data_IF_902974327705
#
_entry.id   IF_902974327705
#
_cell.length_a   1.000
_cell.length_b   1.000
_cell.length_c   1.000
_cell.angle_alpha   90.00
_cell.angle_beta   90.00
_cell.angle_gamma   90.00
#
_symmetry.space_group_name_H-M   'P 1'
#
loop_
_entity.id
_entity.type
_entity.pdbx_description
1 polymer ?
#
# COMPACT_ATOMS: atom_id res chain seq x y z
N UNK A 1 14.14 -1.85 4.52
CA UNK A 1 13.34 -1.47 4.33
C UNK A 1 13.68 0.09 4.12
N UNK A 2 12.91 0.76 2.95
CA UNK A 2 13.29 2.04 2.70
C UNK A 2 13.61 3.17 3.47
N UNK A 3 14.32 3.75 3.70
CA UNK A 3 14.49 4.83 5.10
C UNK A 3 13.31 5.95 5.05
N UNK A 4 13.21 6.29 3.42
CA UNK A 4 12.00 7.57 3.12
C UNK A 4 10.47 7.15 3.76
N UNK A 5 10.43 5.72 3.32
CA UNK A 5 9.05 5.15 4.18
C UNK A 5 9.20 5.26 5.61
N UNK A 6 9.88 5.20 6.47
CA UNK A 6 9.96 5.18 7.98
C UNK A 6 10.25 6.69 8.30
N UNK A 7 11.06 7.85 7.47
CA UNK A 7 10.94 9.04 8.03
C UNK A 7 10.15 9.76 7.44
N UNK A 8 9.35 9.71 6.45
CA UNK A 8 8.93 10.58 6.01
C UNK A 8 7.19 9.69 5.30
N UNK A 9 6.45 9.12 5.83
CA UNK A 9 5.70 8.17 5.41
C UNK A 9 4.58 8.78 4.84
N UNK A 10 4.02 10.21 5.12
CA UNK A 10 3.01 11.32 3.97
C UNK A 10 3.26 11.72 3.49
N UNK A 11 4.69 11.72 2.71
CA UNK A 11 5.37 12.26 1.45
C UNK A 11 5.36 11.48 0.08
N UNK A 12 4.54 10.12 0.23
CA UNK A 12 4.10 9.19 -0.88
C UNK A 12 2.93 9.87 -1.40
N UNK A 13 2.51 9.11 -2.62
CA UNK A 13 1.19 9.55 -3.23
C UNK A 13 0.01 8.58 -2.75
N UNK A 14 -0.97 8.86 -2.82
CA UNK A 14 -2.31 7.83 -2.59
C UNK A 14 -2.44 7.03 -3.65
N UNK A 15 -2.35 5.57 -3.82
CA UNK A 15 -2.25 4.97 -4.64
C UNK A 15 -3.50 4.88 -5.94
N UNK A 16 -3.37 5.63 -7.23
CA UNK A 16 -4.49 5.51 -8.16
C UNK A 16 -5.48 4.31 -8.22
N UNK A 17 -4.55 3.45 -8.04
CA UNK A 17 -5.12 1.83 -8.59
C UNK A 17 -6.28 1.54 -7.09
N UNK A 18 -5.79 1.86 -6.12
CA UNK A 18 -6.64 1.46 -5.02
C UNK A 18 -7.44 2.41 -4.69
N UNK A 19 -7.43 3.83 -4.93
CA UNK A 19 -8.59 4.96 -5.20
C UNK A 19 -9.42 4.63 -6.12
N UNK A 20 -8.88 3.82 -7.56
CA UNK A 20 -10.14 3.34 -8.28
C UNK A 20 -11.00 2.53 -7.54
N UNK A 21 -10.63 1.67 -6.49
CA UNK A 21 -11.64 0.88 -6.23
C UNK A 21 -12.22 0.73 -5.29
N UNK A 22 -12.11 2.49 -4.79
CA UNK A 22 -12.58 3.33 -2.97
C UNK A 22 -11.76 3.15 -2.11
N UNK A 23 -10.46 2.26 -2.19
CA UNK A 23 -9.55 2.35 -1.39
C UNK A 23 -9.26 3.63 -1.10
N UNK A 24 -9.68 4.79 0.02
CA UNK A 24 -8.86 6.24 -0.07
C UNK A 24 -7.17 6.83 0.33
N UNK A 25 -7.37 5.43 1.26
CA UNK A 25 -6.15 5.70 2.46
C UNK A 25 -5.04 4.92 2.11
N UNK A 26 -4.98 4.61 1.12
CA UNK A 26 -3.81 3.79 0.71
C UNK A 26 -2.65 4.51 -0.20
N UNK A 27 -1.46 4.52 0.31
CA UNK A 27 -0.08 5.41 -0.49
C UNK A 27 0.43 3.69 -1.17
N UNK A 28 0.90 4.61 -1.89
CA UNK A 28 1.93 3.48 -2.45
C UNK A 28 3.30 4.04 -2.93
N UNK A 29 5.03 3.54 -2.92
CA UNK A 29 6.04 3.35 -2.63
C UNK A 29 6.32 2.46 -4.13
N UNK A 30 7.07 3.08 -5.14
CA UNK A 30 7.40 2.39 -6.14
C UNK A 30 9.49 2.53 -5.92
N UNK A 31 9.56 1.09 -5.75
CA UNK A 31 10.82 1.41 -5.83
C UNK A 31 11.33 0.30 -6.62
N UNK A 32 11.85 0.33 -7.49
CA UNK A 32 12.12 -0.82 -9.08
C UNK A 32 13.14 -1.87 -8.04
N UNK A 33 11.89 -3.02 -8.63
CA UNK A 33 11.17 -3.90 -9.35
C UNK A 33 9.70 -3.66 -8.64
N UNK A 34 9.92 -3.00 -7.36
CA UNK A 34 8.60 -3.63 -6.56
C UNK A 34 7.84 -2.29 -6.77
N UNK A 35 6.50 -2.38 -6.04
CA UNK A 35 5.41 -1.57 -5.70
C UNK A 35 5.20 -2.12 -4.26
N UNK A 36 5.11 -1.35 -3.50
CA UNK A 36 4.76 -1.21 -1.93
C UNK A 36 3.20 -0.42 -1.76
N UNK A 37 2.36 -1.31 -1.22
CA UNK A 37 1.14 -0.39 -0.89
C UNK A 37 1.07 -0.50 0.62
N UNK A 38 0.58 0.24 0.99
CA UNK A 38 0.59 0.95 2.45
C UNK A 38 -0.28 2.16 3.22
N UNK A 39 -0.75 1.90 4.50
CA UNK A 39 -1.56 2.50 5.14
C UNK A 39 -1.04 3.27 6.74
N UNK A 40 -0.98 4.45 6.72
CA UNK A 40 -0.61 5.13 7.97
C UNK A 40 -1.50 4.85 8.88
N UNK A 41 -1.25 4.20 10.22
CA UNK A 41 -2.38 3.93 11.27
C UNK A 41 -1.89 5.03 12.29
N UNK A 42 -2.35 6.44 12.13
CA UNK A 42 -2.20 7.37 13.05
C UNK A 42 -2.15 7.34 14.58
N UNK A 43 -3.34 6.23 14.98
CA UNK A 43 -3.24 6.28 16.40
C UNK A 43 -1.92 5.25 16.86
N UNK A 44 -1.44 4.51 16.10
CA UNK A 44 -0.08 3.48 16.33
C UNK A 44 0.95 3.98 15.85
N UNK A 45 0.72 5.36 15.18
CA UNK A 45 2.51 6.00 14.47
C UNK A 45 2.56 4.86 13.61
N UNK A 46 2.15 4.00 12.82
CA UNK A 46 2.81 2.55 12.48
C UNK A 46 2.15 2.75 10.80
N UNK A 47 3.23 2.33 10.29
CA UNK A 47 2.82 1.67 8.66
C UNK A 47 2.28 0.72 8.49
N UNK A 48 1.40 0.68 7.86
CA UNK A 48 0.49 -1.38 7.68
C UNK A 48 1.35 -1.20 6.20
N UNK A 49 1.86 -2.63 5.95
CA UNK A 49 2.18 -2.57 4.75
C UNK A 49 0.86 -3.78 3.96
N UNK A 50 0.12 -3.69 3.47
CA UNK A 50 -0.68 -4.34 2.63
C UNK A 50 -0.13 -5.10 1.60
N UNK A 51 0.72 -5.17 0.47
CA UNK A 51 1.10 -5.62 -0.45
C UNK A 51 2.53 -5.36 -0.83
N UNK A 52 2.97 -6.31 -1.56
CA UNK A 52 4.38 -5.86 -2.23
C UNK A 52 4.49 -6.78 -3.58
N UNK A 53 4.53 -6.08 -4.60
CA UNK A 53 3.95 -6.67 -5.92
C UNK A 53 5.16 -6.64 -7.19
N UNK A 54 5.52 -6.88 -7.68
CA UNK A 54 6.34 -6.42 -8.93
C UNK A 54 5.29 -5.06 -9.94
N UNK A 55 6.18 -4.18 -10.50
CA UNK A 55 5.77 -2.60 -10.87
C UNK A 55 4.78 -3.35 -12.14
N UNK A 56 4.86 -4.43 -12.73
CA UNK A 56 4.31 -4.77 -13.76
C UNK A 56 3.26 -6.08 -13.70
N UNK A 57 2.83 -6.02 -12.26
CA UNK A 57 1.86 -6.50 -11.44
C UNK A 57 0.52 -6.29 -11.67
N UNK A 58 -0.74 -6.23 -11.51
CA UNK A 58 -1.92 -5.71 -11.72
C UNK A 58 -2.03 -5.18 -10.19
N UNK A 59 -2.46 -4.37 -9.68
CA UNK A 59 -2.96 -4.20 -8.17
C UNK A 59 -3.90 -4.85 -7.83
N UNK A 60 -5.07 -4.42 -8.66
CA UNK A 60 -6.50 -4.80 -8.58
C UNK A 60 -6.89 -6.02 -8.01
N UNK A 61 -6.13 -7.41 -8.78
CA UNK A 61 -6.45 -8.52 -8.61
C UNK A 61 -5.43 -8.72 -7.23
N UNK A 62 -4.46 -8.02 -7.02
CA UNK A 62 -4.10 -8.39 -5.96
C UNK A 62 -4.68 -8.03 -4.28
N UNK A 63 -5.09 -6.71 -4.40
CA UNK A 63 -5.92 -6.00 -3.58
C UNK A 63 -7.20 -6.37 -3.33
N UNK A 64 -7.87 -7.03 -4.47
CA UNK A 64 -9.36 -8.03 -4.00
C UNK A 64 -8.80 -9.32 -3.42
N UNK A 65 -7.91 -9.89 -3.40
CA UNK A 65 -7.61 -10.76 -2.91
C UNK A 65 -7.26 -10.85 -1.81
N UNK A 66 -6.33 -9.73 -1.52
CA UNK A 66 -5.81 -9.44 -0.31
C UNK A 66 -7.75 -9.01 0.87
N UNK A 67 -8.19 -8.67 0.51
CA UNK A 67 -9.32 -8.11 1.03
C UNK A 67 -10.72 -8.83 1.46
N UNK A 68 -10.29 -10.32 0.37
CA UNK A 68 -11.25 -11.69 0.64
C UNK A 68 -10.78 -12.16 1.02
N UNK A 69 -9.65 -12.76 1.01
CA UNK A 69 -8.77 -13.78 2.06
C UNK A 69 -8.33 -13.61 2.96
N UNK A 70 -7.38 -11.82 3.35
CA UNK A 70 -7.13 -11.68 4.70
C UNK A 70 -8.40 -11.58 5.44
N UNK A 71 -8.23 -12.17 7.03
CA UNK A 71 -8.63 -12.80 8.07
C UNK A 71 -9.37 -11.22 8.36
N UNK A 72 -10.60 -10.84 8.34
CA UNK A 72 -11.11 -9.69 9.51
C UNK A 72 -10.72 -9.59 10.67
N UNK A 73 -9.61 -8.89 10.86
CA UNK A 73 -9.16 -9.06 12.28
C UNK A 73 -9.68 -8.19 12.99
#
# INVERSE_FOLDING_TARGET
MEPKLREFPHSFPISPDASALGVLGYQQLLIAPYRIVFEIVEDRKEVAVYLVLRQNQSLEPALIRYCLVAPIL
#
